data_IF_696997908827
#
_entry.id   IF_696997908827
#
_cell.length_a   1.000
_cell.length_b   1.000
_cell.length_c   1.000
_cell.angle_alpha   90.00
_cell.angle_beta   90.00
_cell.angle_gamma   90.00
#
_symmetry.space_group_name_H-M   'P 1'
#
loop_
_entity.id
_entity.type
_entity.pdbx_description
1 polymer ?
#
# COMPACT_ATOMS: atom_id res chain seq x y z
N UNK A 1 60.20 -40.42 11.43
CA UNK A 1 59.93 -39.47 11.73
C UNK A 1 59.63 -38.43 10.52
N UNK A 2 57.93 -38.56 10.60
CA UNK A 2 57.68 -37.87 8.92
C UNK A 2 57.13 -36.61 9.30
N UNK A 3 57.79 -35.32 8.78
CA UNK A 3 56.87 -34.24 8.93
C UNK A 3 55.91 -34.01 7.80
N UNK A 4 55.00 -33.49 8.60
CA UNK A 4 53.57 -32.89 7.67
C UNK A 4 54.47 -31.63 7.15
N UNK A 5 54.30 -31.13 6.32
CA UNK A 5 54.28 -29.76 5.55
C UNK A 5 53.19 -29.18 5.21
N UNK A 6 52.35 -28.31 6.33
CA UNK A 6 51.15 -27.94 6.07
C UNK A 6 51.66 -26.08 5.08
N UNK A 7 51.26 -26.14 4.01
CA UNK A 7 51.38 -25.32 2.86
C UNK A 7 50.77 -23.99 3.52
N UNK A 8 51.56 -22.81 3.76
CA UNK A 8 50.96 -21.31 4.16
C UNK A 8 50.34 -20.81 2.70
N UNK A 9 49.12 -21.04 3.42
CA UNK A 9 47.83 -20.02 2.68
C UNK A 9 47.85 -18.87 2.96
N UNK A 10 48.33 -18.08 1.48
CA UNK A 10 48.53 -16.99 1.69
C UNK A 10 47.49 -15.87 2.50
N UNK A 11 47.68 -14.97 3.03
CA UNK A 11 47.00 -14.27 4.01
C UNK A 11 45.94 -13.45 2.79
N UNK A 12 46.85 -12.67 1.85
CA UNK A 12 46.05 -12.32 0.64
C UNK A 12 44.65 -13.28 0.03
N UNK A 13 44.98 -14.45 -0.35
CA UNK A 13 43.90 -15.08 -0.49
C UNK A 13 42.76 -15.35 0.58
N UNK A 14 42.69 -15.33 2.02
CA UNK A 14 42.00 -15.21 2.85
C UNK A 14 40.76 -13.57 2.56
N UNK A 15 41.81 -12.82 2.61
CA UNK A 15 41.45 -11.35 2.43
C UNK A 15 40.19 -11.06 1.08
N UNK A 16 40.71 -12.15 -0.09
CA UNK A 16 39.55 -11.64 -1.12
C UNK A 16 38.56 -12.46 -0.75
N UNK A 17 38.66 -14.06 -0.04
CA UNK A 17 37.41 -14.48 0.06
C UNK A 17 36.20 -13.99 1.07
N UNK A 18 36.87 -12.78 1.92
CA UNK A 18 35.85 -12.29 2.85
C UNK A 18 35.33 -11.03 2.26
N UNK A 19 35.86 -10.45 0.68
CA UNK A 19 35.24 -9.46 0.43
C UNK A 19 34.27 -9.47 -0.81
N UNK A 20 34.09 -11.19 -1.13
CA UNK A 20 32.92 -11.30 -1.97
C UNK A 20 31.42 -11.55 -1.05
N UNK A 21 31.50 -11.58 0.40
CA UNK A 21 30.59 -12.07 1.22
C UNK A 21 29.74 -10.56 1.69
N UNK A 22 30.23 -9.51 1.58
CA UNK A 22 29.50 -8.28 1.61
C UNK A 22 27.93 -7.49 0.92
N UNK A 23 27.74 -7.90 -0.06
CA UNK A 23 27.15 -7.65 -1.30
C UNK A 23 25.91 -8.37 -1.56
N UNK A 24 25.22 -9.25 -0.51
CA UNK A 24 23.89 -9.72 0.16
C UNK A 24 23.14 -8.71 -0.14
N UNK A 25 22.51 -7.31 -0.94
CA UNK A 25 21.55 -6.74 -0.71
C UNK A 25 20.29 -7.65 -0.80
N UNK A 26 19.78 -7.51 0.51
CA UNK A 26 18.57 -8.04 1.22
C UNK A 26 17.42 -7.36 -0.11
N UNK A 27 17.22 -7.87 -1.49
CA UNK A 27 16.09 -7.54 -1.89
C UNK A 27 15.12 -8.21 -1.74
N UNK A 28 14.68 -7.18 -0.63
CA UNK A 28 13.21 -7.47 0.12
C UNK A 28 12.22 -7.14 -1.11
N UNK A 29 11.67 -8.23 -1.50
CA UNK A 29 10.66 -8.68 -2.50
C UNK A 29 9.13 -7.73 -2.05
N UNK A 30 9.39 -6.49 -3.22
CA UNK A 30 8.17 -5.78 -2.85
C UNK A 30 6.56 -6.53 -3.04
N UNK A 31 6.38 -6.74 -2.00
CA UNK A 31 4.91 -7.45 -2.16
C UNK A 31 3.66 -6.99 -2.78
N UNK A 32 3.97 -6.01 -3.94
CA UNK A 32 3.34 -5.08 -4.32
C UNK A 32 4.09 -5.17 -5.84
N UNK A 33 3.21 -5.14 -7.23
CA UNK A 33 3.28 -5.37 -8.62
C UNK A 33 2.21 -4.01 -8.99
N UNK A 34 3.08 -3.43 -9.93
CA UNK A 34 2.11 -2.10 -10.43
C UNK A 34 2.08 -2.79 -11.80
N UNK A 35 0.36 -2.36 -12.29
CA UNK A 35 0.01 -3.32 -13.62
C UNK A 35 -1.07 -1.83 -13.91
N UNK A 36 -0.70 -1.27 -14.54
CA UNK A 36 -1.31 0.03 -15.15
C UNK A 36 -1.94 1.02 -13.97
N UNK A 37 -3.63 0.97 -13.89
CA UNK A 37 -4.42 1.65 -13.36
C UNK A 37 -4.34 0.68 -12.19
N UNK A 38 -4.03 -0.83 -11.60
CA UNK A 38 -3.46 -1.56 -10.31
C UNK A 38 -2.72 -1.55 -9.64
N UNK A 39 -2.71 -1.82 -8.46
CA UNK A 39 -1.86 -2.09 -7.42
C UNK A 39 -1.89 -3.65 -6.84
N UNK A 40 -1.34 -4.58 -7.23
CA UNK A 40 -1.30 -6.04 -6.97
C UNK A 40 -0.55 -6.23 -5.59
N UNK A 41 -1.60 -6.51 -4.34
CA UNK A 41 -1.10 -7.05 -3.08
C UNK A 41 -0.71 -8.08 -3.18
N UNK A 42 0.32 -8.93 -3.32
CA UNK A 42 0.27 -10.16 -3.50
C UNK A 42 0.15 -11.42 -2.25
N UNK A 43 0.69 -10.35 -0.87
CA UNK A 43 0.11 -10.80 0.53
C UNK A 43 -1.04 -11.07 0.94
N UNK A 44 -1.91 -10.18 0.27
CA UNK A 44 -3.63 -9.98 0.61
C UNK A 44 -4.30 -10.75 -0.48
N UNK A 45 -3.54 -11.06 -1.92
CA UNK A 45 -4.54 -11.35 -2.69
C UNK A 45 -5.59 -10.93 -3.16
N UNK A 46 -4.86 -9.12 -3.27
CA UNK A 46 -6.26 -8.09 -3.76
C UNK A 46 -5.33 -7.03 -4.73
N UNK A 47 -6.80 -6.31 -5.52
CA UNK A 47 -5.76 -5.41 -6.09
C UNK A 47 -6.64 -4.01 -5.94
N UNK A 48 -6.06 -3.70 -6.19
CA UNK A 48 -5.93 -1.47 -5.75
C UNK A 48 -6.35 -0.99 -6.86
N UNK A 49 -7.59 0.26 -6.39
CA UNK A 49 -7.30 1.00 -7.80
C UNK A 49 -5.99 2.19 -7.56
N UNK A 50 -5.07 2.09 -8.34
CA UNK A 50 -4.03 2.95 -8.43
C UNK A 50 -4.30 4.54 -7.58
N UNK A 51 -5.48 4.99 -7.89
CA UNK A 51 -5.88 6.23 -7.84
C UNK A 51 -6.95 6.35 -6.93
N UNK A 52 -7.05 7.39 -6.06
CA UNK A 52 -8.39 7.34 -5.44
C UNK A 52 -9.64 7.62 -6.11
N UNK A 53 -10.93 7.50 -5.79
CA UNK A 53 -11.85 7.92 -6.24
C UNK A 53 -11.89 9.54 -6.50
N UNK A 54 -12.60 10.06 -7.72
CA UNK A 54 -12.57 10.87 -8.35
C UNK A 54 -11.68 11.60 -9.52
N UNK A 55 -10.33 10.21 -9.38
CA UNK A 55 -9.43 10.86 -10.05
C UNK A 55 -9.08 9.33 -11.22
N UNK A 56 -8.04 9.70 -12.79
CA UNK A 56 -8.25 8.74 -13.80
C UNK A 56 -6.38 8.25 -13.64
N UNK A 57 -6.29 7.28 -13.89
CA UNK A 57 -5.24 7.13 -13.96
C UNK A 57 -4.82 7.18 -15.67
N UNK A 58 -3.73 8.60 -15.87
CA UNK A 58 -3.24 8.32 -16.95
C UNK A 58 -1.62 8.96 -17.07
N UNK A 59 -1.23 8.75 -18.17
CA UNK A 59 0.47 9.45 -18.25
C UNK A 59 1.34 8.59 -17.06
N UNK A 60 0.90 7.50 -16.33
CA UNK A 60 1.75 7.13 -14.87
C UNK A 60 1.79 7.96 -14.17
N UNK A 61 0.21 8.29 -13.99
CA UNK A 61 0.17 8.93 -12.17
C UNK A 61 -1.59 9.24 -12.21
N UNK A 62 -1.82 10.00 -11.31
CA UNK A 62 -2.99 10.33 -11.04
C UNK A 62 -3.36 11.33 -11.03
N UNK A 63 -4.08 11.74 -12.02
CA UNK A 63 -4.62 12.96 -12.57
C UNK A 63 -6.01 13.26 -12.37
N UNK A 64 -6.64 14.87 -12.18
CA UNK A 64 -8.17 15.01 -11.49
C UNK A 64 -8.17 15.01 -9.93
N UNK A 65 -9.27 15.74 -9.72
CA UNK A 65 -9.24 16.13 -8.09
C UNK A 65 -9.68 14.96 -7.12
N UNK A 66 -8.96 14.19 -6.10
CA UNK A 66 -9.82 12.99 -5.43
C UNK A 66 -10.90 13.63 -4.84
N UNK A 67 -11.93 12.82 -4.55
CA UNK A 67 -13.32 13.29 -4.36
C UNK A 67 -13.42 12.87 -2.47
N UNK A 68 -14.16 13.60 -1.92
CA UNK A 68 -14.51 12.93 -0.37
C UNK A 68 -15.76 12.61 -0.43
N UNK A 69 -16.64 11.71 -0.03
CA UNK A 69 -17.26 11.31 -0.07
C UNK A 69 -18.51 10.96 1.46
N UNK A 70 -19.42 11.46 1.59
CA UNK A 70 -20.25 10.70 2.55
C UNK A 70 -20.17 9.48 2.45
N UNK A 71 -20.43 8.75 3.65
CA UNK A 71 -20.14 7.22 3.61
C UNK A 71 -21.33 6.61 2.68
N UNK A 72 -22.77 6.96 2.54
CA UNK A 72 -23.88 6.74 1.83
C UNK A 72 -23.70 6.76 0.38
N UNK A 73 -22.82 7.80 -0.28
CA UNK A 73 -22.43 7.79 -1.36
C UNK A 73 -21.70 7.16 -2.15
N UNK A 74 -20.97 5.96 -0.93
CA UNK A 74 -19.52 5.36 -1.29
C UNK A 74 -20.12 3.79 -2.56
N UNK A 75 -21.41 3.42 -2.01
CA UNK A 75 -21.88 2.75 -2.83
C UNK A 75 -21.78 3.00 -4.29
N UNK A 76 -22.69 4.45 -4.97
CA UNK A 76 -22.48 5.04 -6.30
C UNK A 76 -21.00 4.68 -6.84
N UNK A 77 -20.23 5.41 -6.17
CA UNK A 77 -18.92 5.15 -6.35
C UNK A 77 -18.38 3.75 -6.79
N UNK A 78 -18.85 2.96 -5.82
CA UNK A 78 -18.48 1.52 -6.30
C UNK A 78 -18.93 0.69 -7.20
N UNK A 79 -20.81 1.11 -7.97
CA UNK A 79 -21.27 0.67 -8.93
C UNK A 79 -20.32 1.54 -10.02
N UNK A 80 -19.94 2.21 -10.02
CA UNK A 80 -19.22 3.40 -11.39
C UNK A 80 -18.31 2.69 -11.35
N UNK A 81 -17.40 2.47 -10.44
CA UNK A 81 -16.13 1.74 -11.04
C UNK A 81 -16.56 0.31 -11.58
N UNK A 82 -17.38 -0.36 -11.07
CA UNK A 82 -17.99 -1.72 -11.21
C UNK A 82 -18.43 -1.46 -12.98
N UNK A 83 -18.99 -0.74 -13.20
CA UNK A 83 -19.38 -0.60 -14.39
C UNK A 83 -18.17 0.03 -15.55
N UNK A 84 -17.30 0.70 -15.05
CA UNK A 84 -16.29 1.12 -15.92
C UNK A 84 -15.12 0.67 -15.98
N UNK A 85 -14.82 0.05 -15.09
CA UNK A 85 -13.73 -0.93 -15.09
C UNK A 85 -13.53 -2.39 -14.85
N UNK A 86 -14.93 -3.23 -14.91
CA UNK A 86 -15.45 -4.07 -14.75
C UNK A 86 -14.90 -4.97 -12.86
N UNK A 87 -15.31 -6.13 -12.90
CA UNK A 87 -14.78 -6.72 -11.21
C UNK A 87 -16.28 -6.24 -10.90
N UNK A 88 -15.30 -6.36 -9.57
CA UNK A 88 -16.16 -6.12 -8.15
C UNK A 88 -15.81 -5.90 -7.23
N UNK A 89 -15.55 -4.16 -7.37
CA UNK A 89 -15.05 -2.85 -6.77
C UNK A 89 -15.14 -3.13 -5.26
N UNK A 90 -14.86 -2.79 -4.07
CA UNK A 90 -15.37 -2.29 -2.96
C UNK A 90 -14.72 -1.52 -2.00
N UNK A 91 -14.72 -1.20 -0.50
CA UNK A 91 -14.03 -0.34 0.15
C UNK A 91 -13.26 -1.65 0.64
N UNK A 92 -11.97 -1.05 1.05
CA UNK A 92 -11.34 -1.86 1.75
C UNK A 92 -11.49 -2.09 3.55
N UNK A 93 -11.22 -3.39 4.00
CA UNK A 93 -11.30 -3.33 5.34
C UNK A 93 -9.94 -2.60 5.96
N UNK A 94 -10.23 -2.62 7.73
CA UNK A 94 -9.30 -1.47 7.90
C UNK A 94 -8.03 -2.10 8.36
N UNK A 95 -7.60 -3.56 8.42
CA UNK A 95 -6.24 -3.86 8.15
C UNK A 95 -5.80 -4.05 6.46
N UNK A 96 -6.85 -3.81 5.57
CA UNK A 96 -6.15 -3.99 3.76
C UNK A 96 -5.50 -2.36 3.87
N UNK A 97 -6.44 -1.38 4.17
CA UNK A 97 -5.98 -0.07 4.24
C UNK A 97 -4.75 0.35 4.61
N UNK A 98 -4.59 -0.39 6.10
CA UNK A 98 -3.37 -0.28 7.26
C UNK A 98 -2.29 -0.55 6.84
N UNK A 99 -2.29 -1.64 5.82
CA UNK A 99 -0.90 -2.30 5.06
C UNK A 99 -0.23 -1.66 4.18
N UNK A 100 -1.17 -0.69 3.25
CA UNK A 100 -0.46 0.10 2.39
C UNK A 100 0.26 1.80 3.15
N UNK A 101 -0.04 1.85 4.71
CA UNK A 101 0.58 2.72 5.21
C UNK A 101 2.16 2.55 5.11
N UNK A 102 2.77 3.71 4.80
CA UNK A 102 3.98 3.97 4.60
C UNK A 102 4.66 4.81 5.95
N UNK A 103 5.20 3.96 6.92
CA UNK A 103 5.62 4.43 7.95
C UNK A 103 6.42 5.14 7.89
N UNK A 104 7.80 5.03 7.18
CA UNK A 104 9.20 5.40 7.17
C UNK A 104 9.06 6.88 6.17
N UNK A 105 7.78 6.64 5.51
CA UNK A 105 7.45 7.80 4.54
C UNK A 105 7.47 8.92 5.05
N UNK A 106 8.05 10.26 4.53
CA UNK A 106 7.89 11.44 5.31
C UNK A 106 6.48 12.32 5.48
N UNK A 107 6.36 12.62 4.13
CA UNK A 107 5.25 13.79 4.20
C UNK A 107 4.00 13.28 4.07
N UNK A 108 3.29 11.85 3.04
CA UNK A 108 2.64 11.31 2.76
C UNK A 108 2.47 10.37 3.34
N UNK A 109 2.50 9.57 4.46
CA UNK A 109 2.45 7.94 4.83
C UNK A 109 1.80 7.05 3.91
N UNK A 110 1.95 7.08 2.57
CA UNK A 110 1.98 6.01 2.04
C UNK A 110 3.42 6.19 0.72
N UNK A 111 3.18 4.79 -0.05
CA UNK A 111 4.52 4.89 -0.97
C UNK A 111 3.98 5.41 -2.20
N UNK A 112 4.47 6.75 -2.66
CA UNK A 112 4.14 7.32 -3.79
C UNK A 112 4.53 6.80 -4.92
N UNK A 113 4.88 6.06 -5.14
CA UNK A 113 5.40 5.42 -6.29
C UNK A 113 4.39 4.40 -6.86
N UNK A 114 3.64 3.62 -5.83
CA UNK A 114 2.58 2.97 -6.24
C UNK A 114 1.26 3.38 -6.06
N UNK A 115 1.40 4.67 -5.33
CA UNK A 115 -0.21 5.24 -5.27
C UNK A 115 0.08 6.87 -5.66
N UNK A 116 0.39 7.41 -6.63
CA UNK A 116 1.21 8.48 -6.95
C UNK A 116 -0.16 9.88 -6.43
N UNK A 117 -0.16 10.75 -5.74
CA UNK A 117 -1.05 12.19 -5.94
C UNK A 117 -2.27 11.58 -4.36
N UNK A 118 -1.53 10.30 -3.71
CA UNK A 118 -2.68 10.63 -2.97
C UNK A 118 -2.94 11.85 -1.66
N UNK A 119 -4.07 12.35 -1.40
CA UNK A 119 -4.43 12.99 -0.22
C UNK A 119 -3.65 12.80 1.26
N UNK A 120 -3.28 13.22 1.96
CA UNK A 120 -2.39 13.50 3.04
C UNK A 120 -3.62 13.32 4.34
N UNK A 121 -4.61 12.66 3.93
CA UNK A 121 -5.44 12.61 4.88
C UNK A 121 -6.68 11.32 5.18
N UNK A 122 -7.93 11.47 5.67
CA UNK A 122 -8.11 10.24 6.33
C UNK A 122 -9.32 9.67 4.93
N UNK A 123 -8.76 8.14 4.80
CA UNK A 123 -9.83 7.34 3.85
C UNK A 123 -10.71 6.17 4.55
N UNK A 124 -11.96 6.40 3.98
CA UNK A 124 -12.73 5.22 4.68
C UNK A 124 -12.31 3.85 4.55
N UNK A 125 -12.87 3.14 5.36
CA UNK A 125 -12.69 1.61 5.35
C UNK A 125 -14.33 1.18 5.48
N UNK A 126 -14.57 0.08 5.28
CA UNK A 126 -15.89 -0.54 5.18
C UNK A 126 -16.08 -1.10 6.82
N UNK A 127 -15.80 -0.91 8.15
CA UNK A 127 -15.75 -1.39 9.01
C UNK A 127 -16.50 -0.19 9.67
N UNK A 128 -17.29 -0.83 10.71
CA UNK A 128 -18.12 -0.21 11.29
C UNK A 128 -17.51 -0.08 12.75
N UNK A 129 -17.46 0.87 13.85
CA UNK A 129 -16.95 0.95 14.83
C UNK A 129 -17.66 -0.23 16.27
N UNK A 130 -17.76 -1.20 16.38
CA UNK A 130 -18.14 -2.24 17.07
C UNK A 130 -18.84 -1.71 18.45
N UNK A 131 -17.70 -0.80 19.22
CA UNK A 131 -18.09 -0.34 20.39
C UNK A 131 -19.89 1.24 20.05
N UNK A 132 -19.10 1.93 19.57
CA UNK A 132 -19.56 2.76 18.68
C UNK A 132 -20.56 2.71 17.10
N UNK A 133 -21.67 1.99 17.05
CA UNK A 133 -21.89 1.99 15.91
C UNK A 133 -22.14 3.05 15.01
N UNK A 134 -22.55 4.16 15.52
CA UNK A 134 -22.84 5.45 14.39
C UNK A 134 -21.40 5.93 14.18
N UNK A 135 -20.12 5.46 14.08
CA UNK A 135 -19.00 5.86 13.84
C UNK A 135 -18.62 4.81 12.73
N UNK A 136 -17.90 4.78 11.96
CA UNK A 136 -17.00 4.29 11.02
C UNK A 136 -15.48 4.45 11.58
N UNK A 137 -14.56 3.24 10.77
CA UNK A 137 -13.12 3.22 11.20
C UNK A 137 -12.76 4.11 9.83
N UNK A 138 -11.69 4.95 9.88
CA UNK A 138 -10.79 5.64 8.67
C UNK A 138 -9.33 5.08 8.74
N UNK A 139 -8.29 5.52 7.91
CA UNK A 139 -6.93 5.22 8.13
C UNK A 139 -6.72 6.95 7.41
N UNK A 140 -5.36 7.68 8.15
CA UNK A 140 -5.45 8.38 7.62
C UNK A 140 -4.12 8.79 7.23
N UNK A 141 -3.59 9.10 6.02
CA UNK A 141 -2.17 9.14 5.09
C UNK A 141 -1.59 9.88 5.60
N UNK A 142 -1.71 11.43 6.11
CA UNK A 142 -0.96 12.02 6.75
C UNK A 142 -0.15 11.30 8.10
N UNK A 143 -0.99 11.03 9.25
CA UNK A 143 -0.43 10.47 10.10
C UNK A 143 0.30 8.82 10.15
N UNK A 144 -0.73 8.15 9.23
CA UNK A 144 -0.53 6.94 9.40
C UNK A 144 -0.76 6.03 10.52
N UNK A 145 -2.34 6.62 11.32
CA UNK A 145 -2.60 6.38 11.87
C UNK A 145 -4.50 5.90 11.68
N UNK A 146 -4.96 4.93 12.36
CA UNK A 146 -6.70 4.91 12.19
C UNK A 146 -7.31 4.89 13.06
N UNK A 147 -8.48 5.70 12.85
CA UNK A 147 -9.19 6.44 13.78
C UNK A 147 -10.90 5.78 13.97
N UNK A 148 -11.18 5.10 14.92
CA UNK A 148 -12.55 4.75 14.87
C UNK A 148 -13.40 5.33 15.15
N UNK A 149 -13.40 7.10 15.23
CA UNK A 149 -15.29 8.01 15.42
C UNK A 149 -15.27 9.10 14.37
N UNK A 150 -15.36 8.27 13.17
CA UNK A 150 -15.73 9.24 12.25
C UNK A 150 -17.05 9.57 11.56
N UNK A 151 -18.18 10.32 12.02
CA UNK A 151 -19.51 10.11 11.31
C UNK A 151 -19.49 10.00 10.46
N UNK A 152 -20.37 8.94 9.53
CA UNK A 152 -20.77 8.81 8.26
C UNK A 152 -20.99 10.25 7.78
N UNK A 153 -21.62 11.16 7.89
CA UNK A 153 -21.64 12.51 7.21
C UNK A 153 -20.75 12.96 6.97
N UNK A 154 -19.51 12.95 8.08
CA UNK A 154 -17.95 13.74 7.27
C UNK A 154 -17.43 12.78 6.37
N UNK A 155 -17.34 13.94 5.03
CA UNK A 155 -17.08 13.51 3.76
C UNK A 155 -15.41 12.61 4.36
N UNK A 156 -14.96 11.93 3.96
CA UNK A 156 -13.70 11.12 3.57
C UNK A 156 -13.03 10.79 2.33
N UNK A 157 -11.54 10.41 1.63
CA UNK A 157 -11.31 10.15 0.33
C UNK A 157 -11.55 8.73 0.80
N UNK A 158 -11.82 7.72 -0.53
CA UNK A 158 -11.97 6.63 -0.49
C UNK A 158 -11.13 6.16 -1.95
N UNK A 159 -10.83 4.92 -1.51
CA UNK A 159 -9.68 3.95 -2.47
C UNK A 159 -10.12 2.88 -2.57
N UNK A 160 -10.42 2.07 -3.23
CA UNK A 160 -11.23 0.78 -4.25
C UNK A 160 -10.36 -0.30 -3.83
N UNK A 161 -10.71 -1.24 -3.39
CA UNK A 161 -10.12 -2.68 -3.75
C UNK A 161 -11.21 -4.20 -4.28
N UNK A 162 -10.27 -4.82 -4.90
CA UNK A 162 -11.14 -6.08 -5.14
C UNK A 162 -10.12 -7.24 -5.05
N UNK A 163 -11.11 -8.48 -4.33
CA UNK A 163 -10.26 -9.66 -4.56
C UNK A 163 -9.80 -10.29 -6.26
N UNK A 164 -8.54 -10.93 -6.01
CA UNK A 164 -8.16 -11.48 -7.34
C UNK A 164 -8.83 -13.16 -7.85
#
# INVERSE_FOLDING_TARGET
MLFFKIPLISVKAIIILLLIHSNFNNVWASNFITRGHYVIDLGQKIEWLTCPVGMVWQNKTCEGTPLKLKFKQIELAIDQANDQLGGKWRLPNRKELERIVCKSCAAVKIDTKLFPNTPAESFWTNEINAWQPKFMWTVNFFTGHTFGRFPEFIPNYVRLVRDR
#
